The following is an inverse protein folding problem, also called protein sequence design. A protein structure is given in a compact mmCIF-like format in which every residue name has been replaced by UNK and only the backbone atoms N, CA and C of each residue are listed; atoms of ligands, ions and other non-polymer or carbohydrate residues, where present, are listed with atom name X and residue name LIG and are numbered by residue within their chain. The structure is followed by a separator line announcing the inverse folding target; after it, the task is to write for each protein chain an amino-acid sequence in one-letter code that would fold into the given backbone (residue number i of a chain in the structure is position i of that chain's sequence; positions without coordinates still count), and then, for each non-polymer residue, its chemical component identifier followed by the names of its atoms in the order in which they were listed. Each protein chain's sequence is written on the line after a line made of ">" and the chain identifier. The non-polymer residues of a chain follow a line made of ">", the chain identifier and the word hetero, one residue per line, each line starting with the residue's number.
data_IF_454412307942
#
_entry.id   IF_454412307942
#
_cell.length_a   1.000
_cell.length_b   1.000
_cell.length_c   1.000
_cell.angle_alpha   90.00
_cell.angle_beta   90.00
_cell.angle_gamma   90.00
#
_symmetry.space_group_name_H-M   'P 1'
#
loop_
_entity.id
_entity.type
_entity.pdbx_description
1 polymer ?
#
# COMPACT_ATOMS: atom_id res chain seq x y z
N UNK A 1 -5.16 -20.46 40.37
CA UNK A 1 -5.43 -20.06 39.60
C UNK A 1 -5.46 -18.60 39.36
N UNK A 2 -4.57 -18.14 37.99
CA UNK A 2 -3.60 -16.67 38.15
C UNK A 2 -1.82 -16.99 38.08
N UNK A 3 -1.53 -17.67 38.34
CA UNK A 3 0.14 -18.28 38.64
C UNK A 3 0.75 -18.44 36.92
N UNK A 4 1.34 -18.17 36.43
CA UNK A 4 2.12 -17.93 35.20
C UNK A 4 3.19 -19.62 35.17
N UNK A 5 2.90 -20.82 34.55
CA UNK A 5 3.53 -21.87 34.66
C UNK A 5 4.39 -22.15 32.89
N UNK A 6 5.69 -22.52 33.06
CA UNK A 6 6.16 -23.08 31.73
C UNK A 6 5.79 -24.41 30.92
N UNK A 7 5.88 -24.45 29.86
CA UNK A 7 5.74 -25.80 29.47
C UNK A 7 6.67 -26.91 30.07
N UNK A 8 5.76 -27.58 30.36
CA UNK A 8 6.05 -29.13 31.23
C UNK A 8 5.95 -29.12 32.56
N UNK A 9 5.64 -27.55 33.02
CA UNK A 9 5.36 -27.57 34.37
C UNK A 9 4.21 -28.94 34.97
N UNK A 10 4.64 -29.25 36.19
CA UNK A 10 3.58 -30.37 36.58
C UNK A 10 2.55 -29.56 36.79
N UNK A 11 1.19 -29.98 36.98
CA UNK A 11 -0.07 -29.88 37.41
C UNK A 11 -1.35 -30.41 38.36
N UNK A 12 -0.74 -31.77 37.98
CA UNK A 12 -1.23 -33.15 38.69
C UNK A 12 -0.72 -34.13 38.84
N UNK A 13 -0.31 -34.98 40.34
CA UNK A 13 0.33 -36.44 39.61
C UNK A 13 -1.63 -37.23 39.98
N UNK A 14 -2.21 -38.13 38.98
CA UNK A 14 -2.82 -39.25 38.87
C UNK A 14 -2.65 -40.42 38.85
N UNK A 15 -3.62 -40.90 39.92
CA UNK A 15 -3.34 -42.34 40.57
C UNK A 15 -4.15 -43.22 39.41
N UNK A 16 -3.92 -43.96 38.31
CA UNK A 16 -4.48 -44.66 37.31
C UNK A 16 -4.36 -46.59 37.82
N UNK A 17 -5.32 -46.90 38.22
CA UNK A 17 -5.26 -48.38 39.03
C UNK A 17 -5.11 -49.20 37.93
N UNK A 18 -5.88 -49.11 36.83
CA UNK A 18 -6.39 -49.88 35.64
C UNK A 18 -4.75 -50.22 35.17
N UNK A 19 -4.17 -49.34 35.02
CA UNK A 19 -2.89 -49.02 34.32
C UNK A 19 -1.88 -49.99 35.72
N UNK A 20 -1.57 -50.50 36.50
CA UNK A 20 -1.04 -51.17 37.29
C UNK A 20 -1.21 -52.76 37.02
N UNK A 21 -2.23 -52.83 36.95
CA UNK A 21 -2.27 -54.17 36.60
C UNK A 21 -1.92 -54.90 34.76
N UNK A 22 -1.92 -54.00 34.12
CA UNK A 22 -1.61 -54.19 32.43
C UNK A 22 -0.14 -54.23 32.24
N UNK A 23 0.49 -53.15 33.51
CA UNK A 23 2.04 -53.11 33.59
C UNK A 23 2.44 -54.52 34.08
N UNK A 24 2.26 -55.07 35.03
CA UNK A 24 2.00 -55.92 35.21
C UNK A 24 2.34 -57.67 34.35
N UNK A 25 0.91 -57.35 33.99
CA UNK A 25 1.22 -58.45 32.68
C UNK A 25 1.62 -58.04 31.33
N UNK A 26 2.13 -56.99 31.62
CA UNK A 26 3.32 -56.21 30.36
C UNK A 26 4.95 -57.00 30.40
N UNK A 27 5.17 -56.57 31.90
CA UNK A 27 6.40 -57.16 32.74
C UNK A 27 6.26 -58.68 32.51
N UNK A 28 5.93 -59.55 32.90
CA UNK A 28 5.32 -60.71 32.87
C UNK A 28 5.88 -61.75 31.39
N UNK A 29 5.05 -61.04 30.09
CA UNK A 29 5.03 -61.20 28.83
C UNK A 29 6.67 -61.12 28.50
N UNK A 30 7.04 -60.05 28.75
CA UNK A 30 8.72 -59.62 28.57
C UNK A 30 9.71 -60.47 29.11
N UNK A 31 9.44 -60.74 30.14
CA UNK A 31 10.25 -62.25 30.53
C UNK A 31 10.48 -63.60 30.38
N UNK A 32 9.14 -63.68 29.02
CA UNK A 32 8.96 -64.82 28.43
C UNK A 32 9.90 -64.84 27.16
N UNK A 33 10.53 -63.79 26.58
CA UNK A 33 11.90 -63.30 26.22
C UNK A 33 10.74 -63.62 24.40
N UNK A 34 8.99 -63.38 24.37
CA UNK A 34 9.06 -63.83 23.03
C UNK A 34 8.23 -62.40 22.53
N UNK A 35 9.28 -61.91 21.17
CA UNK A 35 9.18 -60.59 21.31
C UNK A 35 8.11 -60.31 20.27
N UNK A 36 6.84 -61.06 19.87
CA UNK A 36 5.67 -60.73 19.22
C UNK A 36 4.70 -60.22 20.60
N UNK A 37 4.74 -61.32 21.55
CA UNK A 37 4.14 -61.16 22.07
C UNK A 37 4.58 -59.88 23.53
N UNK A 38 5.21 -59.74 23.60
CA UNK A 38 5.87 -58.48 24.15
C UNK A 38 5.51 -57.39 22.96
N UNK A 39 5.14 -57.26 22.13
CA UNK A 39 4.91 -56.36 21.13
C UNK A 39 3.60 -55.67 21.38
N UNK A 40 2.87 -57.08 21.10
CA UNK A 40 1.09 -56.70 21.42
C UNK A 40 0.80 -56.01 22.85
N UNK A 41 1.51 -56.70 23.92
CA UNK A 41 1.16 -55.96 25.00
C UNK A 41 1.92 -54.69 25.16
N UNK A 42 2.78 -54.02 24.53
CA UNK A 42 3.39 -53.17 24.75
C UNK A 42 2.12 -51.93 24.07
N UNK A 43 1.41 -52.45 22.92
CA UNK A 43 0.80 -51.86 21.79
C UNK A 43 -0.42 -51.56 22.43
N UNK A 44 -1.28 -52.43 23.74
CA UNK A 44 -2.15 -52.33 24.35
C UNK A 44 -1.88 -51.27 25.60
N UNK A 45 -1.12 -51.42 26.50
CA UNK A 45 -0.38 -50.18 26.88
C UNK A 45 -0.62 -48.46 26.59
N UNK A 46 -0.21 -48.61 24.76
CA UNK A 46 -0.57 -47.73 24.14
C UNK A 46 -1.70 -47.45 24.34
N UNK A 47 -2.73 -48.04 23.36
CA UNK A 47 -4.40 -48.00 23.88
C UNK A 47 -5.00 -47.58 24.28
N UNK A 48 -4.22 -47.83 25.89
CA UNK A 48 -4.81 -47.40 27.17
C UNK A 48 -4.38 -45.61 27.53
N UNK A 49 -3.67 -45.16 26.54
CA UNK A 49 -3.48 -44.16 27.28
C UNK A 49 -2.05 -43.61 27.40
N UNK A 50 -0.68 -44.70 27.98
CA UNK A 50 0.43 -44.52 28.34
C UNK A 50 1.19 -44.10 26.94
N UNK A 51 2.02 -42.91 27.78
CA UNK A 51 3.00 -42.70 26.39
C UNK A 51 4.56 -43.99 26.74
N UNK A 52 4.70 -43.56 25.04
CA UNK A 52 6.19 -44.47 25.30
C UNK A 52 7.23 -44.16 26.43
N UNK A 53 7.38 -42.95 26.70
CA UNK A 53 8.13 -42.69 27.75
C UNK A 53 8.04 -43.11 29.24
N UNK A 54 6.44 -43.29 29.82
CA UNK A 54 5.50 -43.95 30.34
C UNK A 54 6.32 -45.62 30.52
N UNK A 55 6.16 -45.97 29.52
CA UNK A 55 6.16 -47.72 28.89
C UNK A 55 7.82 -47.94 29.08
N UNK A 56 8.71 -46.85 28.29
CA UNK A 56 9.89 -47.32 28.90
C UNK A 56 10.62 -47.24 30.15
N UNK A 57 9.70 -46.26 30.75
CA UNK A 57 10.11 -46.26 32.37
C UNK A 57 10.19 -47.31 32.93
N UNK A 58 8.58 -47.86 32.66
CA UNK A 58 8.27 -49.31 33.80
C UNK A 58 9.04 -50.47 33.06
N UNK A 59 9.89 -50.51 31.67
CA UNK A 59 10.55 -51.08 31.27
C UNK A 59 11.96 -51.34 32.07
N UNK A 60 12.27 -50.16 32.48
CA UNK A 60 13.57 -49.80 32.89
C UNK A 60 13.53 -50.14 34.46
N UNK A 61 12.50 -49.90 34.98
CA UNK A 61 12.42 -49.94 36.83
C UNK A 61 12.03 -51.59 36.62
N UNK A 62 11.11 -51.93 35.74
CA UNK A 62 10.87 -53.64 36.10
C UNK A 62 9.79 -53.44 37.41
N UNK A 63 8.69 -52.57 37.35
CA UNK A 63 8.05 -52.41 38.10
C UNK A 63 6.54 -51.62 37.72
N UNK A 64 5.66 -51.54 38.12
CA UNK A 64 4.23 -51.28 37.62
C UNK A 64 4.08 -49.58 38.68
N UNK A 65 4.19 -48.74 37.58
CA UNK A 65 3.61 -47.51 38.31
C UNK A 65 2.48 -46.76 37.50
N UNK A 66 0.88 -46.72 38.81
CA UNK A 66 0.16 -46.17 38.44
C UNK A 66 0.07 -44.45 38.54
N UNK A 67 0.77 -44.18 38.89
CA UNK A 67 1.33 -42.62 39.08
C UNK A 67 1.48 -41.83 37.81
N UNK A 68 0.75 -41.11 36.93
CA UNK A 68 0.74 -39.90 36.26
C UNK A 68 1.14 -38.70 36.41
N UNK A 69 2.19 -38.02 36.10
CA UNK A 69 2.50 -36.39 36.48
C UNK A 69 1.99 -35.77 35.35
N UNK A 70 0.40 -35.16 35.02
CA UNK A 70 0.31 -34.32 34.22
C UNK A 70 0.80 -33.30 33.81
N UNK A 71 1.71 -32.55 32.99
CA UNK A 71 1.97 -31.16 32.61
C UNK A 71 1.78 -30.81 31.97
N UNK A 72 1.70 -28.77 32.16
CA UNK A 72 1.30 -28.41 30.94
C UNK A 72 1.92 -28.37 29.88
N UNK A 73 1.39 -28.83 28.25
CA UNK A 73 1.95 -28.50 27.17
C UNK A 73 2.22 -27.35 26.44
N UNK A 74 2.08 -26.35 27.01
CA UNK A 74 2.63 -24.99 26.88
C UNK A 74 3.02 -23.99 28.05
N UNK A 75 3.56 -22.88 27.85
CA UNK A 75 4.02 -21.22 28.97
C UNK A 75 2.56 -20.43 28.88
N UNK A 76 2.31 -20.26 29.94
CA UNK A 76 0.72 -19.73 29.78
C UNK A 76 0.73 -19.17 31.29
N UNK A 77 -0.72 -18.69 31.49
CA UNK A 77 -1.27 -18.18 33.12
C UNK A 77 -2.62 -19.48 32.97
N UNK A 78 -2.71 -19.98 34.07
CA UNK A 78 -3.69 -21.16 34.80
C UNK A 78 -4.87 -19.93 34.91
N UNK A 79 -5.91 -20.57 33.73
CA UNK A 79 -6.87 -19.77 34.21
C UNK A 79 -7.96 -20.73 35.16
N UNK A 80 -8.15 -21.67 35.01
CA UNK A 80 -8.84 -22.49 35.85
C UNK A 80 -7.97 -23.15 36.08
N UNK A 81 -8.24 -24.13 37.52
CA UNK A 81 -7.28 -25.34 38.17
C UNK A 81 -8.81 -25.92 38.87
N UNK A 82 -8.86 -27.08 38.02
CA UNK A 82 -10.05 -27.77 38.81
C UNK A 82 -9.22 -29.20 39.77
N UNK A 83 -8.38 -29.59 39.53
CA UNK A 83 -7.95 -30.92 39.85
C UNK A 83 -7.35 -30.18 41.22
N UNK A 84 -7.96 -30.80 42.70
CA UNK A 84 -7.89 -30.49 43.71
C UNK A 84 -7.23 -31.98 44.47
N UNK A 85 -6.53 -31.78 45.46
CA UNK A 85 -5.66 -33.02 46.25
C UNK A 85 -7.12 -33.79 46.63
N UNK A 86 -7.13 -35.00 46.73
CA UNK A 86 -7.90 -35.99 47.54
C UNK A 86 -9.31 -35.68 46.32
N UNK A 87 -9.83 -35.44 45.36
CA UNK A 87 -10.68 -35.57 44.36
C UNK A 87 -10.27 -36.81 43.27
N UNK A 88 -11.32 -37.51 43.10
CA UNK A 88 -11.32 -38.04 41.96
C UNK A 88 -12.28 -37.33 40.47
N UNK A 89 -11.23 -37.91 39.72
CA UNK A 89 -11.89 -37.50 38.03
C UNK A 89 -11.95 -38.14 37.71
N UNK A 90 -13.70 -37.60 36.70
CA UNK A 90 -14.21 -38.41 35.71
C UNK A 90 -13.03 -38.15 34.07
N UNK A 91 -13.46 -38.98 33.51
CA UNK A 91 -13.27 -38.87 31.68
C UNK A 91 -13.39 -38.11 31.40
N UNK A 92 -12.91 -37.30 30.90
CA UNK A 92 -13.19 -35.73 29.95
C UNK A 92 -13.37 -34.74 31.05
N UNK A 93 -13.23 -34.64 32.36
CA UNK A 93 -13.14 -33.20 32.97
C UNK A 93 -11.89 -32.70 32.57
N UNK A 94 -12.05 -31.60 32.35
CA UNK A 94 -10.95 -30.41 32.91
C UNK A 94 -10.24 -30.95 34.16
N UNK A 95 -8.99 -30.27 34.20
CA UNK A 95 -8.09 -30.61 34.99
C UNK A 95 -7.63 -28.62 35.64
N UNK A 96 -7.25 -28.58 33.81
CA UNK A 96 -6.75 -27.03 33.97
C UNK A 96 -7.04 -26.34 33.12
N UNK A 97 -6.98 -25.17 32.80
CA UNK A 97 -7.14 -24.29 31.82
C UNK A 97 -6.37 -23.28 31.17
N UNK A 98 -4.92 -23.58 30.70
CA UNK A 98 -3.37 -22.79 30.65
C UNK A 98 -4.11 -21.92 29.07
N UNK A 99 -3.69 -20.20 29.36
CA UNK A 99 -3.24 -19.52 28.62
C UNK A 99 -2.14 -19.06 27.89
N UNK A 100 -1.78 -19.46 26.94
CA UNK A 100 -0.29 -19.07 26.26
C UNK A 100 -0.51 -17.57 26.22
N UNK A 101 0.94 -17.27 27.16
CA UNK A 101 1.44 -15.69 27.06
C UNK A 101 2.66 -15.04 26.04
N UNK A 102 2.79 -16.40 25.15
CA UNK A 102 3.67 -16.31 24.04
C UNK A 102 3.71 -14.73 22.71
N UNK A 103 2.13 -15.19 22.47
CA UNK A 103 1.62 -13.60 21.95
C UNK A 103 0.15 -12.86 22.55
N UNK A 104 -0.14 -12.16 22.60
CA UNK A 104 -1.21 -11.02 23.34
C UNK A 104 -2.62 -10.87 22.00
N UNK A 105 -3.53 -11.08 22.25
CA UNK A 105 -4.42 -10.45 20.95
C UNK A 105 -4.56 -9.01 21.97
N UNK A 106 -4.46 -7.92 21.00
CA UNK A 106 -4.99 -6.70 21.47
C UNK A 106 -6.20 -6.41 20.57
N UNK A 107 -7.27 -6.33 21.22
CA UNK A 107 -8.95 -5.77 20.58
C UNK A 107 -8.63 -4.13 20.50
N UNK A 108 -8.38 -3.93 19.27
CA UNK A 108 -8.80 -2.49 18.82
C UNK A 108 -10.65 -1.91 18.81
N UNK A 109 -11.12 -1.26 18.77
CA UNK A 109 -12.23 -0.39 18.97
C UNK A 109 -12.19 0.61 17.73
N UNK A 110 -12.43 -0.02 16.06
CA UNK A 110 -12.45 1.25 14.90
C UNK A 110 -13.95 1.44 15.12
N UNK A 111 -13.90 2.70 14.87
CA UNK A 111 -15.32 3.26 14.37
C UNK A 111 -15.46 2.85 13.14
N UNK A 112 -16.98 2.62 12.58
CA UNK A 112 -17.37 2.01 11.74
C UNK A 112 -17.29 3.00 10.32
N UNK A 113 -17.29 4.28 10.92
CA UNK A 113 -16.56 5.53 9.39
C UNK A 113 -15.50 5.25 8.92
N UNK A 114 -14.24 4.50 9.83
CA UNK A 114 -12.75 4.00 9.34
C UNK A 114 -12.33 2.60 9.00
N UNK A 115 -13.75 2.03 8.79
CA UNK A 115 -13.28 0.57 8.79
C UNK A 115 -12.75 0.39 7.59
N UNK A 116 -13.61 0.74 6.41
CA UNK A 116 -12.83 0.81 4.88
C UNK A 116 -11.60 1.05 4.74
N UNK A 117 -10.26 1.68 5.88
CA UNK A 117 -9.23 2.24 5.58
C UNK A 117 -8.43 0.42 6.18
N UNK A 118 -9.39 -0.71 7.15
CA UNK A 118 -8.26 -1.26 7.70
C UNK A 118 -8.52 -2.63 6.97
N UNK A 119 -7.17 -3.02 7.20
CA UNK A 119 -7.02 -4.95 6.10
C UNK A 119 -6.67 -5.82 7.04
N UNK A 120 -6.41 -6.89 6.93
CA UNK A 120 -6.45 -8.08 7.48
C UNK A 120 -4.75 -8.36 6.99
N UNK A 121 -3.54 -7.90 7.67
CA UNK A 121 -2.71 -8.33 7.25
C UNK A 121 -1.57 -6.64 7.72
N UNK A 122 -2.44 -5.91 7.59
CA UNK A 122 -1.82 -4.45 8.02
C UNK A 122 -0.99 -4.14 9.53
N UNK A 123 0.13 -3.53 9.48
CA UNK A 123 0.88 -3.26 10.60
C UNK A 123 0.43 -2.21 11.77
N UNK A 124 0.30 -2.28 12.80
CA UNK A 124 -0.45 -1.61 13.41
C UNK A 124 0.91 -1.33 15.06
N UNK A 125 0.79 -0.12 15.79
CA UNK A 125 1.65 0.12 16.45
C UNK A 125 0.77 -0.21 18.04
N UNK A 126 0.69 -0.23 18.96
CA UNK A 126 0.45 -0.19 20.40
C UNK A 126 1.51 0.51 21.30
N UNK A 127 0.93 1.50 22.05
CA UNK A 127 1.30 2.29 23.31
C UNK A 127 0.25 1.80 24.12
N UNK A 128 1.20 1.33 25.84
CA UNK A 128 0.36 1.21 26.55
C UNK A 128 0.88 2.47 27.76
N UNK A 129 -0.18 2.56 28.70
CA UNK A 129 0.56 3.54 29.90
C UNK A 129 0.84 2.95 30.62
N UNK A 130 1.59 1.49 31.29
CA UNK A 130 2.29 0.60 31.88
C UNK A 130 3.78 0.71 31.03
N UNK A 131 3.94 1.13 29.73
CA UNK A 131 5.11 1.15 28.98
C UNK A 131 5.32 2.69 28.47
N UNK A 132 5.49 3.82 29.21
CA UNK A 132 5.32 5.01 28.32
C UNK A 132 6.72 5.28 27.66
N UNK A 133 6.82 5.44 26.59
CA UNK A 133 7.60 5.64 25.67
C UNK A 133 8.06 4.47 25.00
N UNK A 134 7.76 3.12 25.41
CA UNK A 134 7.85 1.96 24.18
C UNK A 134 6.15 1.72 23.17
N UNK A 135 6.69 1.33 22.10
CA UNK A 135 6.14 0.76 20.92
C UNK A 135 6.11 -0.53 20.68
N UNK A 136 4.93 -1.20 20.24
CA UNK A 136 4.81 -2.55 20.58
C UNK A 136 4.14 -2.72 19.10
N UNK A 137 5.08 -2.89 18.44
CA UNK A 137 4.43 -3.63 16.83
C UNK A 137 3.72 -4.81 17.16
N UNK A 138 2.97 -5.02 16.17
CA UNK A 138 1.76 -5.68 15.96
C UNK A 138 1.43 -5.53 14.35
N UNK A 139 0.44 -6.75 14.39
CA UNK A 139 -0.11 -6.96 12.41
C UNK A 139 -2.05 -7.37 12.92
N UNK A 140 -2.88 -6.72 12.41
CA UNK A 140 -4.03 -7.29 12.02
C UNK A 140 -4.04 -8.59 11.51
N UNK A 141 -4.70 -9.06 12.37
CA UNK A 141 -5.02 -11.00 12.48
C UNK A 141 -6.40 -10.89 11.91
N UNK A 142 -6.75 -9.94 12.43
CA UNK A 142 -8.73 -10.23 11.84
C UNK A 142 -10.08 -8.97 12.26
N UNK A 143 -10.80 -9.21 11.51
CA UNK A 143 -11.75 -7.82 11.28
C UNK A 143 -12.93 -8.44 11.65
N UNK A 144 -12.98 -8.96 13.14
CA UNK A 144 -14.48 -9.10 13.60
C UNK A 144 -15.31 -9.30 13.05
N UNK A 145 -16.69 -9.90 12.26
CA UNK A 145 -17.55 -9.62 11.54
C UNK A 145 -18.74 -8.65 12.42
N UNK A 146 -19.18 -8.77 13.93
CA UNK A 146 -19.95 -8.37 14.40
C UNK A 146 -19.33 -6.77 15.20
N UNK A 147 -20.57 -5.92 14.64
CA UNK A 147 -19.85 -4.86 15.24
C UNK A 147 -20.64 -4.75 16.53
N UNK A 148 -20.25 -3.79 17.70
CA UNK A 148 -20.73 -3.03 18.70
C UNK A 148 -21.59 -2.02 18.59
N UNK A 149 -23.08 -2.43 19.15
CA UNK A 149 -24.04 -1.81 18.54
C UNK A 149 -24.26 -0.13 19.50
N UNK A 150 -23.71 -0.38 20.66
CA UNK A 150 -23.34 0.56 21.79
C UNK A 150 -22.80 1.57 21.32
N UNK A 151 -21.16 1.08 21.20
CA UNK A 151 -20.10 2.11 20.62
C UNK A 151 -20.11 2.23 19.39
N UNK A 152 -20.97 1.87 18.60
CA UNK A 152 -21.03 1.61 17.17
C UNK A 152 -19.21 1.49 16.31
N UNK A 153 -18.72 0.56 16.94
CA UNK A 153 -17.47 -0.11 16.57
C UNK A 153 -16.97 -1.58 16.13
N UNK A 154 -16.37 -1.65 15.13
CA UNK A 154 -15.91 -3.02 14.83
C UNK A 154 -14.68 -2.85 15.36
N UNK A 155 -14.48 -4.68 16.12
CA UNK A 155 -13.30 -4.99 16.83
C UNK A 155 -12.47 -5.45 15.86
N UNK A 156 -11.03 -4.77 15.81
CA UNK A 156 -10.41 -4.99 15.18
C UNK A 156 -8.97 -6.07 16.29
N UNK A 157 -8.81 -7.26 15.56
CA UNK A 157 -7.98 -8.05 16.47
C UNK A 157 -6.66 -7.90 15.89
N UNK A 158 -5.60 -7.72 16.77
CA UNK A 158 -3.91 -7.14 16.39
C UNK A 158 -3.31 -8.03 17.41
N UNK A 159 -2.44 -8.88 16.48
CA UNK A 159 -1.09 -10.26 17.41
C UNK A 159 -0.49 -9.04 17.63
N UNK A 160 0.17 -9.20 19.31
CA UNK A 160 1.48 -8.57 19.47
C UNK A 160 1.93 -9.93 20.27
N UNK A 161 3.96 -9.68 19.34
CA UNK A 161 4.30 -10.25 20.28
C UNK A 161 4.93 -10.35 21.59
N UNK A 162 4.64 -11.22 22.55
CA UNK A 162 5.16 -11.46 23.86
C UNK A 162 6.26 -11.86 24.47
N UNK A 163 7.71 -11.94 24.11
CA UNK A 163 8.90 -12.49 24.72
C UNK A 163 9.13 -12.91 25.50
N UNK A 164 8.88 -10.82 25.84
CA UNK A 164 9.24 -11.18 27.68
C UNK A 164 8.63 -10.87 28.77
N UNK A 165 7.13 -11.54 28.67
CA UNK A 165 6.05 -11.60 29.32
C UNK A 165 5.75 -10.40 30.11
N UNK A 166 6.04 -9.24 28.95
CA UNK A 166 5.93 -8.16 29.90
C UNK A 166 4.03 -7.55 29.68
N UNK A 167 3.34 -7.97 28.58
CA UNK A 167 2.52 -7.64 28.06
C UNK A 167 1.66 -8.49 28.63
N UNK A 168 0.10 -8.04 29.66
CA UNK A 168 -0.81 -8.89 30.45
C UNK A 168 -2.09 -8.69 30.21
N UNK A 169 -2.78 -9.46 30.15
CA UNK A 169 -4.26 -9.64 29.32
C UNK A 169 -4.97 -8.59 30.01
N UNK A 170 -5.99 -8.28 29.87
CA UNK A 170 -6.33 -6.95 30.70
C UNK A 170 -6.33 -5.46 30.67
N UNK A 171 -4.68 -5.06 30.06
CA UNK A 171 -4.09 -3.67 29.99
C UNK A 171 -5.12 -2.80 28.85
N UNK A 172 -4.72 -1.87 28.75
CA UNK A 172 -5.33 -1.07 27.92
C UNK A 172 -4.21 -0.57 26.91
N UNK A 173 -4.29 -0.50 25.76
CA UNK A 173 -3.17 0.31 24.69
C UNK A 173 -4.07 1.22 23.71
N UNK A 174 -3.34 2.65 23.58
CA UNK A 174 -3.58 2.85 22.41
C UNK A 174 -2.88 2.33 21.02
N UNK A 175 -4.05 2.29 20.12
CA UNK A 175 -3.36 1.99 18.50
C UNK A 175 -3.68 2.67 17.57
N UNK A 176 -2.11 2.66 16.65
CA UNK A 176 -2.08 3.46 15.06
C UNK A 176 -1.70 2.32 14.59
N UNK A 177 -2.59 2.32 13.70
CA UNK A 177 -3.25 1.67 12.80
C UNK A 177 -2.29 2.07 11.42
N UNK A 178 -1.22 1.34 11.08
CA UNK A 178 -0.47 2.21 9.74
C UNK A 178 -1.08 1.93 8.58
N UNK A 179 -1.47 2.90 7.68
CA UNK A 179 -1.96 2.87 6.42
C UNK A 179 -0.90 2.26 5.27
N UNK A 180 -1.34 1.60 4.63
CA UNK A 180 -0.49 0.58 3.27
C UNK A 180 0.34 2.69 2.56
N UNK A 181 2.18 2.56 3.08
CA UNK A 181 3.00 3.89 2.78
C UNK A 181 3.27 3.45 1.39
N UNK A 182 2.10 3.79 0.21
CA UNK A 182 2.67 3.81 -1.17
C UNK A 182 3.44 4.77 -1.20
N UNK A 183 4.24 5.11 -2.21
CA UNK A 183 5.02 6.16 -2.32
C UNK A 183 3.95 7.50 -3.06
N UNK A 184 4.36 8.55 -2.35
CA UNK A 184 3.53 9.51 -2.37
C UNK A 184 4.40 11.00 -2.66
N UNK A 185 4.14 11.95 -3.17
CA UNK A 185 4.84 13.48 -3.48
C UNK A 185 3.71 13.82 -2.54
N UNK A 186 4.68 14.47 -1.28
CA UNK A 186 4.50 15.38 -0.40
C UNK A 186 4.96 16.68 -0.73
N UNK A 187 3.99 17.53 0.09
CA UNK A 187 4.06 19.10 0.09
C UNK A 187 3.92 19.53 1.38
N UNK A 188 4.68 20.58 2.54
CA UNK A 188 4.25 20.93 3.51
C UNK A 188 3.11 21.77 3.56
N UNK A 189 1.90 20.93 4.24
CA UNK A 189 0.61 21.69 4.43
C UNK A 189 0.04 23.14 3.86
N UNK A 190 0.94 23.95 4.75
CA UNK A 190 1.20 24.81 4.78
C UNK A 190 1.34 25.68 3.32
N UNK A 191 2.51 25.25 2.49
CA UNK A 191 2.57 25.37 1.31
C UNK A 191 0.85 25.29 0.45
N UNK A 192 0.00 24.96 0.52
CA UNK A 192 -1.26 24.55 -0.18
C UNK A 192 -1.97 25.70 -0.45
N UNK A 193 -2.32 26.17 -1.12
CA UNK A 193 -3.11 27.40 -1.44
C UNK A 193 -4.42 27.29 -2.00
N UNK A 194 -5.54 27.00 -1.42
CA UNK A 194 -6.90 26.95 -1.52
C UNK A 194 -7.65 28.41 -2.03
N UNK A 195 -7.81 28.73 -3.27
CA UNK A 195 -8.84 30.24 -3.92
C UNK A 195 -9.93 29.29 -3.85
N UNK A 196 -10.65 28.19 -3.30
CA UNK A 196 -12.18 27.74 -3.40
C UNK A 196 -12.57 27.24 -4.79
N UNK A 197 -11.98 27.62 -6.08
CA UNK A 197 -12.55 26.99 -7.52
C UNK A 197 -11.34 26.26 -7.61
N UNK A 198 -9.64 26.17 -7.14
CA UNK A 198 -8.74 25.91 -7.17
C UNK A 198 -7.42 25.35 -6.08
N UNK A 199 -6.92 24.65 -6.43
CA UNK A 199 -5.52 24.40 -5.24
C UNK A 199 -4.78 24.91 -5.84
N UNK A 200 -3.71 25.64 -5.74
CA UNK A 200 -2.66 25.54 -6.00
C UNK A 200 -1.24 25.97 -5.11
N UNK A 201 0.19 25.87 -5.56
CA UNK A 201 0.98 26.16 -5.34
C UNK A 201 2.34 26.48 -5.53
N UNK A 202 2.85 27.50 -4.88
CA UNK A 202 4.04 28.60 -5.70
C UNK A 202 5.21 27.72 -6.01
N UNK A 203 5.12 27.33 -7.01
CA UNK A 203 6.64 26.72 -7.60
C UNK A 203 7.90 27.60 -7.35
N UNK A 204 9.33 27.51 -6.68
CA UNK A 204 10.50 28.62 -7.17
C UNK A 204 11.17 27.78 -8.38
N UNK A 205 11.39 28.64 -9.34
CA UNK A 205 11.81 28.19 -10.44
C UNK A 205 13.17 28.41 -10.57
N UNK A 206 13.97 28.92 -9.45
CA UNK A 206 15.47 29.70 -9.71
C UNK A 206 15.44 31.08 -9.82
N UNK A 207 16.44 31.83 -9.67
CA UNK A 207 16.84 33.43 -9.62
C UNK A 207 15.55 33.98 -9.18
N UNK A 208 15.00 33.79 -8.40
CA UNK A 208 13.77 34.78 -7.36
C UNK A 208 12.56 34.46 -7.84
N UNK A 209 12.36 33.61 -8.90
CA UNK A 209 11.31 33.79 -9.64
C UNK A 209 10.32 32.50 -9.27
N UNK A 210 8.82 32.74 -9.40
CA UNK A 210 7.85 32.14 -8.50
C UNK A 210 6.69 32.03 -9.44
N UNK A 211 6.34 31.05 -9.88
CA UNK A 211 5.20 30.30 -10.34
C UNK A 211 4.07 29.78 -10.05
N UNK A 212 2.61 30.12 -10.23
CA UNK A 212 1.98 29.41 -9.82
C UNK A 212 1.70 28.15 -10.67
N UNK A 213 1.06 26.89 -9.96
CA UNK A 213 1.20 25.59 -10.06
C UNK A 213 -0.12 25.12 -9.46
N UNK A 214 -1.41 24.80 -10.91
CA UNK A 214 -2.50 24.01 -9.87
C UNK A 214 -1.81 22.55 -9.62
N UNK A 215 -2.89 22.05 -8.51
CA UNK A 215 -2.24 20.78 -7.76
C UNK A 215 -3.75 20.58 -7.75
N UNK A 216 -3.80 19.06 -7.90
CA UNK A 216 -4.97 17.93 -6.98
C UNK A 216 -4.07 17.28 -5.54
N UNK A 217 -4.60 17.49 -4.90
CA UNK A 217 -4.60 17.19 -3.50
C UNK A 217 -5.23 15.65 -3.09
N UNK A 218 -4.64 15.46 -2.45
CA UNK A 218 -4.86 13.82 -1.50
C UNK A 218 -4.98 13.74 -0.49
N UNK A 219 -4.87 12.95 0.30
CA UNK A 219 -4.94 12.70 1.92
C UNK A 219 -3.67 13.63 2.37
N UNK A 220 -4.26 14.38 3.37
CA UNK A 220 -3.77 14.78 4.12
C UNK A 220 -3.53 14.75 6.00
N UNK A 221 -2.23 14.06 6.87
CA UNK A 221 -1.92 14.05 7.90
C UNK A 221 -0.15 14.20 8.33
N UNK A 222 -0.15 14.93 9.81
CA UNK A 222 1.09 14.86 9.92
C UNK A 222 1.99 16.52 9.76
N UNK A 223 0.81 16.96 9.46
CA UNK A 223 1.50 18.99 8.53
C UNK A 223 1.82 18.71 6.65
N UNK A 224 1.22 17.09 6.86
CA UNK A 224 2.04 17.06 5.01
C UNK A 224 0.79 16.79 3.95
N UNK A 225 0.25 17.18 3.31
CA UNK A 225 -0.44 16.80 2.15
C UNK A 225 -0.40 16.51 0.70
N UNK A 226 -0.77 15.24 0.91
CA UNK A 226 -0.74 14.27 -0.73
C UNK A 226 -1.05 15.05 -1.68
N UNK A 227 0.05 15.49 -2.57
CA UNK A 227 -0.18 15.61 -4.07
C UNK A 227 -0.20 14.65 -5.37
N UNK A 228 -1.76 14.13 -5.95
CA UNK A 228 -1.74 13.32 -6.66
C UNK A 228 -1.64 13.75 -8.21
N UNK A 229 -1.90 15.13 -8.63
CA UNK A 229 -1.64 15.69 -9.63
C UNK A 229 -0.95 17.37 -10.03
N UNK A 230 -0.14 17.42 -10.56
CA UNK A 230 -0.31 18.96 -10.77
C UNK A 230 1.76 19.12 -10.60
N UNK A 231 2.25 18.70 -10.06
CA UNK A 231 3.68 18.47 -9.14
C UNK A 231 4.52 17.52 -9.63
N UNK A 232 5.74 17.26 -10.31
CA UNK A 232 6.91 16.34 -10.89
C UNK A 232 7.70 16.28 -9.24
N UNK A 233 8.40 14.96 -8.73
CA UNK A 233 8.97 15.10 -7.60
C UNK A 233 10.48 16.00 -8.21
N UNK A 234 11.20 16.28 -6.68
CA UNK A 234 12.04 17.46 -7.29
C UNK A 234 11.83 19.19 -7.10
N UNK A 235 10.31 19.41 -7.78
CA UNK A 235 10.25 21.15 -7.63
C UNK A 235 10.52 21.25 -6.38
N UNK A 236 10.56 22.91 -6.05
CA UNK A 236 10.74 23.23 -5.11
C UNK A 236 9.69 23.71 -5.02
N UNK A 237 8.76 23.69 -3.43
CA UNK A 237 7.40 25.20 -3.32
C UNK A 237 8.00 25.75 -2.11
N UNK A 238 7.56 26.63 -2.06
CA UNK A 238 7.35 28.21 -0.99
C UNK A 238 6.56 27.52 -0.07
N UNK A 239 6.57 27.54 1.03
CA UNK A 239 5.87 26.73 2.22
C UNK A 239 5.61 28.37 3.30
N UNK A 240 6.35 29.50 3.18
CA UNK A 240 6.44 30.53 3.86
C UNK A 240 6.39 32.00 3.25
N UNK A 241 5.48 32.92 3.27
CA UNK A 241 4.67 34.27 2.62
C UNK A 241 4.43 34.14 0.67
N UNK A 242 3.71 32.66 1.06
CA UNK A 242 3.04 31.79 -0.46
C UNK A 242 1.96 33.00 -0.54
N UNK A 243 1.21 33.24 0.33
CA UNK A 243 -0.32 34.22 -0.07
C UNK A 243 0.63 35.42 -0.68
N UNK A 244 1.79 36.04 0.17
CA UNK A 244 1.92 37.92 -0.29
C UNK A 244 2.66 37.39 -2.21
N UNK A 245 3.05 36.19 -2.42
CA UNK A 245 3.56 35.93 -3.96
C UNK A 245 2.43 35.24 -4.49
N UNK A 246 1.54 34.36 -4.04
CA UNK A 246 0.15 34.66 -5.01
C UNK A 246 -0.42 35.68 -5.24
N UNK A 247 -0.82 36.58 -4.52
CA UNK A 247 -0.69 38.14 -4.57
C UNK A 247 -0.48 38.77 -5.39
N UNK A 248 0.42 38.85 -5.53
CA UNK A 248 1.54 39.29 -6.22
C UNK A 248 1.93 39.15 -8.23
N UNK A 249 1.39 37.80 -7.94
CA UNK A 249 1.32 37.01 -8.71
C UNK A 249 -0.06 37.09 -10.00
N UNK A 250 -1.10 37.45 -8.48
CA UNK A 250 -2.63 37.69 -9.49
C UNK A 250 -2.58 39.10 -9.99
N UNK A 251 -1.63 40.17 -9.28
CA UNK A 251 -1.61 41.34 -9.72
C UNK A 251 -1.28 41.62 -11.32
N UNK A 252 -0.06 40.21 -11.53
CA UNK A 252 0.91 40.56 -12.35
C UNK A 252 -0.02 39.80 -13.47
N UNK A 253 -0.52 39.26 -13.34
CA UNK A 253 -1.46 38.62 -14.20
C UNK A 253 -0.45 37.18 -14.57
N UNK A 254 0.01 36.73 -13.98
CA UNK A 254 0.79 35.48 -14.12
C UNK A 254 -0.23 33.68 -13.90
N UNK A 255 -0.18 33.25 -15.05
CA UNK A 255 -1.48 32.03 -15.19
C UNK A 255 -0.79 31.02 -14.67
N UNK A 256 -1.46 30.34 -14.00
CA UNK A 256 -1.07 28.94 -13.25
C UNK A 256 -0.94 28.26 -13.95
N UNK A 257 0.40 27.08 -13.72
CA UNK A 257 0.58 26.17 -14.47
C UNK A 257 -0.94 24.78 -14.26
N UNK A 258 -1.62 24.17 -15.39
CA UNK A 258 -2.83 23.36 -15.16
C UNK A 258 -1.99 21.82 -14.86
N UNK A 259 -3.23 21.37 -13.90
CA UNK A 259 -3.42 20.04 -13.55
C UNK A 259 -2.38 19.27 -15.23
N UNK A 260 -1.69 18.94 -15.03
CA UNK A 260 -0.82 18.17 -16.75
C UNK A 260 0.20 18.89 -17.28
N UNK A 261 0.49 20.17 -17.07
CA UNK A 261 1.82 20.47 -17.66
C UNK A 261 3.20 20.57 -17.10
N UNK A 262 3.11 19.44 -16.56
CA UNK A 262 4.62 19.27 -15.71
C UNK A 262 5.25 18.13 -16.57
N UNK A 263 6.50 17.91 -17.28
CA UNK A 263 7.62 17.27 -17.49
C UNK A 263 7.29 16.89 -19.30
N UNK A 264 6.77 18.40 -20.11
CA UNK A 264 7.78 17.98 -21.14
C UNK A 264 7.35 19.66 -21.61
N UNK A 265 9.16 20.20 -21.81
CA UNK A 265 9.37 21.19 -22.50
C UNK A 265 11.06 21.56 -22.51
N UNK A 266 11.62 20.54 -22.55
CA UNK A 266 13.11 20.70 -23.54
C UNK A 266 12.61 20.06 -24.68
N UNK A 267 12.00 20.61 -25.71
CA UNK A 267 11.98 20.57 -27.21
C UNK A 267 10.42 20.25 -27.39
N UNK A 268 9.84 20.97 -28.26
CA UNK A 268 9.03 20.77 -29.22
C UNK A 268 7.87 21.69 -29.07
N UNK A 269 7.60 22.16 -30.49
CA UNK A 269 6.79 23.05 -31.14
C UNK A 269 5.42 23.34 -30.64
N UNK A 270 4.93 24.40 -30.39
CA UNK A 270 3.52 24.88 -29.85
C UNK A 270 2.44 23.88 -31.00
N UNK A 271 1.49 23.50 -29.50
CA UNK A 271 0.63 23.13 -30.49
C UNK A 271 -0.43 23.65 -31.72
N UNK A 272 -0.57 22.72 -32.53
CA UNK A 272 -1.16 23.16 -33.93
C UNK A 272 -2.76 23.49 -32.95
N UNK A 273 -3.27 24.72 -33.48
CA UNK A 273 -4.69 24.98 -33.59
C UNK A 273 -4.95 24.01 -35.11
N UNK A 274 -6.13 23.24 -35.12
CA UNK A 274 -6.41 22.88 -36.06
C UNK A 274 -6.83 23.69 -37.41
N UNK A 275 -6.04 24.44 -37.93
CA UNK A 275 -5.73 25.54 -38.75
C UNK A 275 -6.30 24.73 -40.15
N UNK A 276 -7.42 24.75 -40.54
CA UNK A 276 -7.89 24.68 -42.23
C UNK A 276 -7.01 24.60 -43.02
N UNK A 277 -6.43 23.36 -43.35
CA UNK A 277 -5.59 23.59 -44.58
C UNK A 277 -6.09 23.58 -46.42
N UNK A 278 -5.64 24.24 -46.60
CA UNK A 278 -6.07 24.72 -48.32
C UNK A 278 -4.94 24.60 -49.17
N UNK A 279 -5.71 23.83 -50.31
CA UNK A 279 -4.59 22.94 -50.82
C UNK A 279 -5.30 23.54 -52.67
N UNK A 280 -4.04 24.01 -53.48
CA UNK A 280 -4.34 24.38 -55.03
C UNK A 280 -2.76 24.12 -55.12
N UNK A 281 -3.13 24.29 -56.70
CA UNK A 281 -1.70 24.31 -57.38
C UNK A 281 -1.12 25.29 -58.37
N UNK A 282 0.05 26.15 -58.37
CA UNK A 282 0.92 26.91 -58.70
C UNK A 282 2.40 26.63 -59.39
N UNK A 283 2.50 28.38 -59.86
CA UNK A 283 3.94 28.28 -60.58
C UNK A 283 4.48 28.85 -59.06
N UNK A 284 5.89 28.72 -59.15
CA UNK A 284 6.72 29.40 -58.02
C UNK A 284 7.44 31.40 -59.09
N UNK A 285 7.13 32.05 -58.35
CA UNK A 285 7.48 32.96 -59.14
C UNK A 285 9.10 33.61 -58.25
N UNK A 286 8.96 33.37 -57.25
CA UNK A 286 10.21 33.86 -56.73
C UNK A 286 10.20 33.19 -54.89
N UNK A 287 11.45 32.65 -54.65
CA UNK A 287 11.64 32.41 -53.31
C UNK A 287 12.46 33.53 -52.70
N UNK A 288 12.35 33.36 -51.28
CA UNK A 288 13.05 34.24 -50.09
C UNK A 288 13.26 33.10 -48.97
N UNK A 289 14.40 33.80 -48.26
CA UNK A 289 14.57 33.05 -47.11
C UNK A 289 13.33 32.22 -46.46
N UNK A 290 12.62 33.36 -46.36
CA UNK A 290 11.00 32.78 -45.32
C UNK A 290 9.91 32.96 -45.73
N UNK A 291 9.62 33.09 -47.28
CA UNK A 291 8.68 33.17 -47.96
C UNK A 291 8.76 32.76 -49.66
N UNK A 292 7.95 32.37 -50.26
CA UNK A 292 7.27 32.24 -51.81
C UNK A 292 6.57 33.13 -52.10
N UNK A 293 6.71 33.33 -53.23
CA UNK A 293 5.96 34.00 -54.04
C UNK A 293 5.12 33.14 -55.69
N UNK A 294 4.30 32.94 -55.44
CA UNK A 294 3.68 31.74 -56.43
C UNK A 294 2.22 32.61 -56.93
N UNK A 295 2.31 32.00 -58.83
CA UNK A 295 1.14 32.29 -59.42
C UNK A 295 0.42 30.88 -59.04
N UNK A 296 -1.04 31.36 -57.78
CA UNK A 296 -1.80 30.01 -58.08
C UNK A 296 -3.17 29.85 -58.74
N UNK A 297 -3.55 28.51 -58.90
CA UNK A 297 -4.94 28.43 -59.60
C UNK A 297 -6.24 28.85 -58.38
N UNK A 298 -6.83 29.03 -59.15
CA UNK A 298 -8.71 29.54 -58.35
C UNK A 298 -8.51 28.77 -56.99
N UNK A 299 -9.12 29.12 -55.62
CA UNK A 299 -9.41 28.44 -54.15
C UNK A 299 -10.71 28.50 -54.05
N UNK A 300 -11.61 27.87 -54.67
CA UNK A 300 -12.95 27.96 -54.34
C UNK A 300 -13.41 28.29 -52.42
N UNK A 301 -12.69 27.65 -52.15
CA UNK A 301 -12.70 27.02 -50.09
C UNK A 301 -12.60 28.77 -50.09
N UNK A 302 -11.55 29.64 -50.55
CA UNK A 302 -11.70 30.98 -49.99
C UNK A 302 -12.18 31.99 -50.71
N UNK A 303 -13.01 31.68 -51.75
CA UNK A 303 -13.43 32.68 -53.24
C UNK A 303 -12.28 33.36 -53.71
N UNK A 304 -11.31 32.96 -53.12
CA UNK A 304 -9.58 33.47 -53.93
C UNK A 304 -9.77 33.02 -55.71
N UNK A 305 -9.35 34.00 -56.66
CA UNK A 305 -9.67 33.61 -58.03
C UNK A 305 -7.91 33.36 -58.33
N UNK A 306 -7.64 32.85 -59.62
CA UNK A 306 -6.25 32.99 -60.13
C UNK A 306 -5.68 34.45 -59.82
N UNK A 307 -4.33 34.21 -59.03
CA UNK A 307 -3.77 35.13 -59.06
C UNK A 307 -2.64 35.02 -58.79
N UNK A 308 -1.13 36.18 -58.01
CA UNK A 308 -0.30 35.67 -57.64
C UNK A 308 0.28 36.54 -56.34
N UNK A 309 0.85 36.05 -55.17
CA UNK A 309 0.53 36.51 -53.99
C UNK A 309 1.57 35.66 -53.42
N UNK A 310 2.59 36.16 -52.29
CA UNK A 310 3.26 35.81 -51.37
C UNK A 310 2.79 35.35 -50.07
N UNK A 311 3.22 33.55 -49.84
CA UNK A 311 2.76 32.58 -49.02
C UNK A 311 4.55 32.83 -47.63
N UNK A 312 4.08 33.12 -46.59
CA UNK A 312 5.30 33.08 -45.34
C UNK A 312 5.44 31.30 -45.12
N UNK A 313 6.59 30.69 -45.10
CA UNK A 313 7.19 29.58 -45.01
C UNK A 313 7.06 29.18 -43.97
N UNK A 314 6.25 28.00 -43.18
CA UNK A 314 6.36 27.78 -41.93
C UNK A 314 7.59 26.69 -41.20
N UNK A 315 8.04 26.54 -41.97
CA UNK A 315 9.65 26.10 -42.22
C UNK A 315 10.44 27.06 -43.73
N UNK A 316 12.07 27.47 -43.42
CA UNK A 316 12.62 27.21 -44.47
C UNK A 316 12.80 25.66 -45.05
N UNK A 317 12.58 24.96 -44.41
CA UNK A 317 13.12 23.49 -45.36
C UNK A 317 12.05 23.31 -46.40
N UNK A 318 10.81 23.78 -46.60
CA UNK A 318 10.02 23.65 -47.29
C UNK A 318 9.57 23.67 -48.98
N UNK A 319 10.99 25.12 -48.91
CA UNK A 319 11.40 25.59 -50.67
C UNK A 319 12.90 25.10 -50.85
N UNK A 320 12.97 23.73 -50.18
CA UNK A 320 14.67 23.24 -50.51
C UNK A 320 14.38 22.45 -51.28
N UNK A 321 15.26 22.53 -52.15
CA UNK A 321 14.87 21.68 -53.87
C UNK A 321 14.01 22.28 -54.72
N UNK A 322 13.10 23.66 -54.49
CA UNK A 322 12.54 24.62 -55.19
C UNK A 322 12.89 24.92 -56.62
N UNK A 323 12.78 26.14 -57.80
CA UNK A 323 13.10 26.86 -58.23
C UNK A 323 12.01 27.82 -58.62
N UNK A 324 12.47 29.33 -58.78
CA UNK A 324 11.47 29.77 -59.40
C UNK A 324 11.41 29.64 -60.95
N UNK A 325 9.86 28.96 -61.23
CA UNK A 325 9.77 28.70 -62.68
C UNK A 325 9.04 27.09 -62.41
N UNK A 326 9.07 26.41 -61.24
CA UNK A 326 8.64 25.16 -60.56
C UNK A 326 7.02 24.95 -60.59
N UNK A 327 6.68 24.05 -61.57
CA UNK A 327 5.29 24.05 -61.27
C UNK A 327 4.61 23.22 -59.58
N UNK A 328 3.91 23.45 -58.72
CA UNK A 328 4.09 22.76 -57.56
C UNK A 328 2.50 22.72 -56.97
N UNK A 329 2.18 21.60 -56.43
CA UNK A 329 0.96 21.33 -55.78
C UNK A 329 1.27 22.15 -54.09
N UNK A 330 0.76 22.70 -53.38
CA UNK A 330 0.68 23.29 -52.21
C UNK A 330 -0.50 23.16 -51.10
N UNK A 331 0.29 23.04 -49.79
CA UNK A 331 -0.69 23.41 -48.55
C UNK A 331 -0.52 24.56 -48.08
N UNK A 332 -1.48 25.67 -47.54
CA UNK A 332 -1.41 25.77 -46.59
C UNK A 332 -2.51 26.72 -45.92
N UNK A 333 -2.62 27.29 -44.80
CA UNK A 333 -3.24 27.97 -43.60
C UNK A 333 -3.34 29.33 -43.36
N UNK A 334 -4.56 30.14 -43.03
CA UNK A 334 -4.23 31.47 -42.97
C UNK A 334 -4.52 31.88 -41.37
N UNK A 335 -3.33 31.74 -40.88
CA UNK A 335 -3.32 32.57 -39.27
C UNK A 335 -3.54 33.84 -39.81
N UNK A 336 -4.00 34.54 -38.32
CA UNK A 336 -3.86 36.11 -38.67
C UNK A 336 -2.90 36.82 -38.73
N UNK A 337 -1.32 36.48 -39.07
CA UNK A 337 -0.70 37.10 -39.67
C UNK A 337 -0.62 36.94 -41.23
N UNK A 338 -1.27 36.38 -41.92
CA UNK A 338 -1.34 36.02 -43.39
C UNK A 338 -1.65 34.45 -43.84
N UNK A 339 -1.08 34.36 -45.05
CA UNK A 339 -1.39 32.85 -45.60
C UNK A 339 -0.15 32.23 -45.25
N UNK A 340 -0.27 30.88 -45.09
CA UNK A 340 1.42 30.35 -44.09
C UNK A 340 1.51 28.93 -45.26
N UNK A 341 2.34 28.78 -45.69
CA UNK A 341 2.72 27.58 -46.43
C UNK A 341 3.10 26.52 -45.41
N UNK A 342 2.50 25.62 -45.42
CA UNK A 342 2.65 24.07 -44.86
C UNK A 342 3.43 23.36 -45.36
N UNK A 343 3.56 22.79 -46.79
CA UNK A 343 3.71 21.73 -47.41
C UNK A 343 3.55 22.53 -48.68
N UNK A 344 4.64 21.88 -49.80
CA UNK A 344 4.97 21.93 -51.47
C UNK A 344 5.34 20.94 -51.63
N UNK A 345 4.95 20.38 -52.98
CA UNK A 345 5.29 19.30 -53.82
C UNK A 345 4.99 19.73 -55.75
N UNK A 346 6.52 19.16 -56.27
CA UNK A 346 5.90 19.09 -57.64
C UNK A 346 5.14 18.43 -58.25
N UNK A 347 4.30 18.90 -59.15
CA UNK A 347 3.29 18.08 -59.70
C UNK A 347 4.54 17.47 -60.81
N UNK A 348 4.41 16.17 -61.15
CA UNK A 348 5.21 15.36 -61.79
C UNK A 348 4.18 15.15 -63.56
N UNK A 349 5.11 15.65 -64.25
CA UNK A 349 4.05 15.68 -65.66
C UNK A 349 4.45 16.77 -66.43
N UNK A 350 5.51 17.27 -67.28
CA UNK A 350 6.07 18.48 -68.32
C UNK A 350 6.23 19.54 -68.00
#
# INVERSE_FOLDING_TARGET
>A
PGDVVRAGAPIADLLLPEWGGAQTEYLSVRRLGKPDLTAAARQRLRLMGMSDGLIASVERSGRPNGVVTITTPISGTIQTLDARAGVTLAMGQTLAQVSGLGTVWLNAAVPEARAGDVRVGQNASATLASFPGERFAGRVIAILPTTQADSRTLTVRIELPNRDGRLRPGMFASVVLGGDAKPALLVPSEAVIRTGKRTLVMLAAGDGRYHPAEVRIGREAGGETEILAGLSPGEKVVASGQFLIDSEASLSGIEARPIGGGAASATIAAPASKATLYETTGKIERITANSVTLSHEPVPALDWPAMTMTFALANPGIARGFKAGDRVRFGFDRPPAGPTLRHMAKVAGQ
#
